data_IF_511629479885
#
_entry.id   IF_511629479885
#
_cell.length_a   1.000
_cell.length_b   1.000
_cell.length_c   1.000
_cell.angle_alpha   90.00
_cell.angle_beta   90.00
_cell.angle_gamma   90.00
#
_symmetry.space_group_name_H-M   'P 1'
#
loop_
_entity.id
_entity.type
_entity.pdbx_description
1 polymer ?
#
# COMPACT_ATOMS: atom_id res chain seq x y z
N UNK A 1 7.30 22.37 4.84
CA UNK A 1 6.95 21.32 6.01
C UNK A 1 5.99 21.19 6.48
N UNK A 2 5.11 19.94 6.57
CA UNK A 2 3.76 20.20 6.65
C UNK A 2 2.74 19.72 5.77
N UNK A 3 3.16 19.16 4.40
CA UNK A 3 2.52 18.68 3.73
C UNK A 3 2.53 16.91 3.33
N UNK A 4 1.45 16.53 3.45
CA UNK A 4 1.55 14.85 3.81
C UNK A 4 1.05 14.47 1.99
N UNK A 5 2.12 13.45 1.71
CA UNK A 5 2.04 12.50 0.52
C UNK A 5 0.64 11.97 0.23
N UNK A 6 -0.29 11.78 1.24
CA UNK A 6 -1.62 11.59 0.69
C UNK A 6 -1.89 12.43 0.08
N UNK A 7 -1.55 13.97 -0.29
CA UNK A 7 -2.44 15.08 -0.71
C UNK A 7 -2.02 14.68 -2.58
N UNK A 8 -1.56 13.49 -2.63
CA UNK A 8 -0.92 13.63 -4.35
C UNK A 8 -1.22 12.13 -4.75
N UNK A 9 -2.61 12.28 -5.36
CA UNK A 9 -3.52 11.35 -5.25
C UNK A 9 -2.44 9.96 -6.40
N UNK A 10 -2.25 10.67 -7.29
CA UNK A 10 -1.35 10.20 -8.56
C UNK A 10 -0.15 8.93 -7.83
N UNK A 11 0.50 9.52 -7.23
CA UNK A 11 2.18 8.83 -6.71
C UNK A 11 1.73 7.35 -5.54
N UNK A 12 0.34 8.21 -4.99
CA UNK A 12 0.05 6.94 -4.40
C UNK A 12 -0.58 5.51 -4.91
N UNK A 13 -1.68 6.10 -5.44
CA UNK A 13 -1.66 5.29 -6.88
C UNK A 13 -1.02 3.96 -7.32
N UNK A 14 0.17 5.16 -8.10
CA UNK A 14 1.22 3.84 -8.64
C UNK A 14 1.77 3.32 -7.23
N UNK A 15 2.18 3.99 -6.34
CA UNK A 15 2.49 2.96 -5.50
C UNK A 15 2.07 1.53 -4.78
N UNK A 16 0.78 1.68 -4.55
CA UNK A 16 -0.68 0.80 -4.95
C UNK A 16 -0.26 -0.22 -5.83
N UNK A 17 -0.17 0.15 -7.11
CA UNK A 17 -0.31 -0.57 -8.36
C UNK A 17 1.22 -1.34 -8.32
N UNK A 18 2.19 -0.69 -8.02
CA UNK A 18 3.55 -1.29 -7.88
C UNK A 18 3.34 -2.09 -6.54
N UNK A 19 2.76 -2.56 -5.64
CA UNK A 19 2.45 -3.24 -4.70
C UNK A 19 1.70 -3.64 -4.45
N UNK A 20 0.81 -4.22 -5.64
CA UNK A 20 -0.20 -5.36 -6.11
C UNK A 20 0.81 -6.24 -7.09
N UNK A 21 1.22 -5.64 -8.37
CA UNK A 21 2.55 -6.13 -9.23
C UNK A 21 2.90 -7.07 -8.41
N UNK A 22 3.56 -6.21 -7.71
CA UNK A 22 4.76 -7.37 -6.70
C UNK A 22 4.14 -8.87 -6.12
N UNK A 23 2.71 -8.64 -5.35
CA UNK A 23 2.29 -8.90 -4.85
C UNK A 23 1.66 -10.77 -5.88
N UNK A 24 1.32 -10.08 -6.79
CA UNK A 24 0.92 -11.16 -8.31
C UNK A 24 2.33 -11.91 -8.45
N UNK A 25 3.17 -11.23 -8.66
CA UNK A 25 4.63 -11.78 -9.38
C UNK A 25 5.04 -12.85 -8.00
N UNK A 26 4.91 -12.81 -6.75
CA UNK A 26 5.64 -13.31 -6.03
C UNK A 26 4.76 -14.63 -5.59
N UNK A 27 3.53 -14.46 -5.88
CA UNK A 27 2.06 -15.82 -6.06
C UNK A 27 2.69 -16.00 -7.11
N UNK A 28 3.10 -16.04 -8.30
CA UNK A 28 3.32 -16.47 -9.25
C UNK A 28 4.27 -17.60 -9.74
N UNK A 29 5.45 -17.00 -8.68
CA UNK A 29 6.95 -17.75 -8.21
C UNK A 29 6.66 -18.59 -7.12
N UNK A 30 5.06 -18.34 -6.19
CA UNK A 30 5.24 -19.44 -5.23
C UNK A 30 5.84 -18.80 -4.04
N UNK A 31 5.76 -17.44 -3.50
CA UNK A 31 6.37 -17.18 -2.95
C UNK A 31 5.17 -16.46 -1.83
N UNK A 32 4.48 -16.37 -2.29
CA UNK A 32 3.23 -15.86 -1.97
C UNK A 32 1.93 -16.83 -1.55
N UNK A 33 1.33 -16.84 -0.92
CA UNK A 33 0.17 -17.70 -0.40
C UNK A 33 -1.28 -17.00 -1.35
N UNK A 34 -2.23 -17.58 -2.17
CA UNK A 34 -3.23 -17.47 -2.72
C UNK A 34 -3.68 -16.07 -1.85
N UNK A 35 -4.41 -16.81 -0.68
CA UNK A 35 -4.90 -16.01 0.64
C UNK A 35 -4.15 -14.66 0.75
N UNK A 36 -3.20 -14.34 0.53
CA UNK A 36 -2.11 -13.50 1.09
C UNK A 36 -2.07 -12.75 -0.28
N UNK A 37 -2.06 -13.50 -1.38
CA UNK A 37 -2.14 -12.68 -2.48
C UNK A 37 -3.42 -11.71 -2.84
N UNK A 38 -4.68 -12.64 -2.87
CA UNK A 38 -5.64 -11.76 -2.91
C UNK A 38 -5.95 -10.75 -1.74
N UNK A 39 -5.70 -10.51 -0.56
CA UNK A 39 -6.21 -9.92 0.11
C UNK A 39 -5.22 -8.17 0.13
N UNK A 40 -3.93 -8.44 -0.48
CA UNK A 40 -2.85 -7.98 -0.86
C UNK A 40 -3.68 -6.64 -2.07
N UNK A 41 -4.22 -7.54 -2.96
CA UNK A 41 -4.64 -7.28 -3.96
C UNK A 41 -5.96 -6.16 -3.64
N UNK A 42 -6.84 -6.93 -2.92
CA UNK A 42 -7.98 -6.12 -2.55
C UNK A 42 -7.82 -4.46 -1.90
N UNK A 43 -7.04 -4.88 -1.10
CA UNK A 43 -6.08 -3.40 -0.01
C UNK A 43 -5.70 -2.46 -1.36
N UNK A 44 -4.56 -2.99 -2.40
CA UNK A 44 -4.50 -1.87 -3.13
C UNK A 44 -5.29 -1.42 -4.11
N UNK A 45 -6.35 -2.31 -4.24
CA UNK A 45 -7.70 -2.08 -5.10
C UNK A 45 -8.16 -0.61 -4.36
N UNK A 46 -8.26 -0.84 -3.26
CA UNK A 46 -9.33 0.40 -2.59
C UNK A 46 -8.72 1.49 -2.42
N UNK A 47 -7.19 1.51 -2.56
CA UNK A 47 -5.94 2.85 -2.74
C UNK A 47 -5.99 2.95 -3.96
N UNK A 48 -6.17 2.29 -4.70
CA UNK A 48 -6.51 2.82 -6.34
C UNK A 48 -7.75 3.07 -6.94
N UNK A 49 -8.66 3.02 -6.31
CA UNK A 49 -9.83 3.72 -6.18
C UNK A 49 -9.89 4.69 -5.16
N UNK A 50 -8.75 5.63 -4.75
CA UNK A 50 -8.94 6.72 -3.97
C UNK A 50 -9.35 6.39 -2.24
N UNK A 51 -9.92 5.01 -2.25
CA UNK A 51 -9.94 5.12 -0.75
C UNK A 51 -8.39 5.61 0.07
N UNK A 52 -8.54 5.54 1.49
CA UNK A 52 -7.72 5.09 2.15
C UNK A 52 -6.38 6.43 1.76
N UNK A 53 -6.36 7.42 1.37
CA UNK A 53 -5.26 8.61 1.03
C UNK A 53 -5.07 9.57 2.13
N UNK A 54 -6.00 9.34 3.51
CA UNK A 54 -6.03 10.42 4.73
C UNK A 54 -4.59 9.34 5.44
N UNK A 55 -4.88 8.27 5.34
CA UNK A 55 -3.78 6.77 5.85
C UNK A 55 -2.20 7.23 5.12
N UNK A 56 -1.83 8.35 4.51
CA UNK A 56 -1.11 8.27 4.25
C UNK A 56 -0.25 9.44 4.46
N UNK A 57 0.65 10.18 6.36
CA UNK A 57 1.09 10.51 6.51
C UNK A 57 2.23 11.10 6.48
N UNK A 58 2.87 10.52 5.91
CA UNK A 58 4.54 11.18 5.68
C UNK A 58 5.05 12.44 4.88
N UNK A 59 5.48 13.94 5.45
CA UNK A 59 5.75 14.46 4.94
C UNK A 59 6.27 14.18 3.40
N UNK A 60 6.03 15.36 2.44
CA UNK A 60 6.54 15.41 1.14
C UNK A 60 8.03 15.41 0.98
N UNK A 61 8.75 16.41 2.18
CA UNK A 61 9.79 16.27 2.49
C UNK A 61 10.80 15.95 3.90
N UNK A 62 10.60 14.51 3.23
CA UNK A 62 11.41 13.45 4.18
C UNK A 62 12.55 12.95 3.37
N UNK A 63 13.44 12.64 4.59
CA UNK A 63 14.92 12.33 4.17
C UNK A 63 14.28 10.82 3.19
N UNK A 64 15.80 9.63 3.39
CA UNK A 64 15.70 8.67 3.15
C UNK A 64 15.19 7.57 1.58
N UNK A 65 15.55 8.98 1.11
CA UNK A 65 14.88 8.67 -0.75
C UNK A 65 13.52 8.23 -0.87
N UNK A 66 12.47 8.25 -0.30
CA UNK A 66 11.31 7.80 -0.44
C UNK A 66 11.20 6.67 0.18
N UNK A 67 12.02 6.22 1.10
CA UNK A 67 11.93 4.93 2.29
C UNK A 67 10.80 4.93 3.25
N UNK A 68 10.25 5.82 3.62
CA UNK A 68 9.35 6.35 4.79
C UNK A 68 8.03 6.11 4.04
N UNK A 69 8.13 7.08 2.82
CA UNK A 69 6.65 6.82 2.16
C UNK A 69 6.62 5.10 1.25
N UNK A 70 7.38 4.31 0.95
CA UNK A 70 7.38 3.15 0.72
C UNK A 70 7.19 2.53 1.92
N UNK A 71 7.57 2.34 3.28
CA UNK A 71 7.14 1.70 4.31
C UNK A 71 5.92 2.23 4.67
N UNK A 72 5.39 3.80 4.77
CA UNK A 72 3.87 3.63 5.17
C UNK A 72 2.53 2.79 3.92
N UNK A 73 3.22 3.06 2.59
CA UNK A 73 2.56 1.90 1.62
C UNK A 73 1.97 0.85 2.27
N UNK A 74 3.49 -0.23 2.29
CA UNK A 74 3.41 -1.31 3.08
C UNK A 74 2.59 -1.60 3.81
N UNK A 75 2.44 -0.48 5.07
CA UNK A 75 2.11 -0.44 6.67
C UNK A 75 0.41 -0.43 6.28
N UNK A 76 -0.26 0.77 5.85
CA UNK A 76 -1.70 0.37 5.52
C UNK A 76 -1.99 -0.36 4.54
N UNK A 77 -1.26 -1.21 3.21
CA UNK A 77 -1.70 -2.72 3.24
C UNK A 77 -2.04 -3.34 3.83
N UNK A 78 -0.57 -3.53 4.54
CA UNK A 78 -0.92 -4.76 5.53
C UNK A 78 -2.57 -4.75 6.69
N UNK A 79 -2.14 -3.91 6.83
CA UNK A 79 -2.94 -3.65 8.09
C UNK A 79 -4.52 -3.52 7.20
N UNK A 80 -4.52 -3.08 5.68
CA UNK A 80 -6.05 -3.29 5.36
C UNK A 80 -5.89 -4.54 4.90
N UNK A 81 -5.07 -5.45 4.23
CA UNK A 81 -5.39 -6.99 3.98
C UNK A 81 -5.90 -7.71 5.23
N UNK A 82 -4.85 -7.45 6.48
CA UNK A 82 -5.40 -8.22 7.77
C UNK A 82 -6.55 -8.20 7.98
N UNK A 83 -7.01 -6.77 7.93
CA UNK A 83 -9.10 -6.39 8.30
C UNK A 83 -9.72 -7.42 7.13
N UNK A 84 -9.33 -7.14 5.81
CA UNK A 84 -9.92 -7.90 4.70
C UNK A 84 -9.99 -9.75 4.99
N UNK A 85 -9.35 -9.82 5.64
CA UNK A 85 -8.93 -11.30 6.44
C UNK A 85 -9.52 -11.47 7.35
N UNK A 86 -10.46 -10.60 8.08
CA UNK A 86 -10.95 -11.16 9.45
C UNK A 86 -9.86 -10.78 10.81
N UNK A 87 -8.61 -10.57 10.47
CA UNK A 87 -8.27 -9.86 11.48
C UNK A 87 -8.10 -8.85 11.94
N UNK A 88 -7.26 -8.75 13.27
CA UNK A 88 -7.28 -7.23 14.19
C UNK A 88 -6.18 -6.26 13.03
N UNK A 89 -6.26 -4.92 13.39
CA UNK A 89 -4.67 -4.24 12.67
C UNK A 89 -3.80 -4.44 13.29
#
# INVERSE_FOLDING_TARGET
TGEVIGKYPSLITSLAQVKQAAALANNKLGLLSDKKKDAISAACNEIINGELLDQFVVDCIQGGAGTSTNMNANEVICNRALELMGHEK
#
